data_IF_593803024983
#
_entry.id   IF_593803024983
#
_cell.length_a   1.000
_cell.length_b   1.000
_cell.length_c   1.000
_cell.angle_alpha   90.00
_cell.angle_beta   90.00
_cell.angle_gamma   90.00
#
_symmetry.space_group_name_H-M   'P 1'
#
loop_
_entity.id
_entity.type
_entity.pdbx_description
1 polymer ?
#
# COMPACT_ATOMS: atom_id res chain seq x y z
N UNK A 1 3.66 -1.69 -7.07
CA UNK A 1 4.37 -2.35 -6.38
C UNK A 1 3.24 -2.31 -5.51
N UNK A 2 3.22 -3.53 -3.97
CA UNK A 2 2.15 -3.31 -3.43
C UNK A 2 2.70 -3.19 -2.61
N UNK A 3 1.94 -2.68 -1.09
CA UNK A 3 2.22 -2.32 -0.06
C UNK A 3 0.97 -2.52 1.53
N UNK A 4 1.42 -2.93 2.29
CA UNK A 4 0.21 -2.78 3.46
C UNK A 4 1.11 -1.24 4.20
N UNK A 5 0.31 -0.56 4.92
CA UNK A 5 -0.02 0.39 5.45
C UNK A 5 -0.60 0.21 6.50
N UNK A 6 0.27 1.08 7.89
CA UNK A 6 -0.54 0.74 9.05
C UNK A 6 -0.91 1.94 9.36
N UNK A 7 -2.52 2.58 9.49
CA UNK A 7 -2.45 3.73 10.59
C UNK A 7 -1.87 3.34 12.19
N UNK A 8 -2.39 5.10 12.58
CA UNK A 8 -2.05 5.03 14.31
C UNK A 8 -2.80 3.55 15.22
N UNK A 9 -3.68 3.70 14.71
CA UNK A 9 -5.03 2.63 15.24
C UNK A 9 -4.33 0.78 14.97
N UNK A 10 -3.04 1.01 13.95
CA UNK A 10 -2.87 -0.20 13.53
C UNK A 10 -4.04 -1.24 12.48
N UNK A 11 -4.72 -0.58 12.16
CA UNK A 11 -5.86 -0.38 11.03
C UNK A 11 -5.37 -0.81 9.60
N UNK A 12 -5.28 -2.33 9.33
CA UNK A 12 -4.42 -2.50 7.84
C UNK A 12 -4.54 -2.06 6.41
N UNK A 13 -4.37 -0.82 5.43
CA UNK A 13 -4.40 -0.82 4.35
C UNK A 13 -3.93 -1.14 3.03
N UNK A 14 -4.19 -1.33 2.18
CA UNK A 14 -3.72 -1.96 1.16
C UNK A 14 -3.86 -1.21 0.17
N UNK A 15 -2.84 -0.64 -0.27
CA UNK A 15 -2.06 0.23 -1.60
C UNK A 15 -1.55 -0.54 -2.43
N UNK A 16 -1.66 -0.09 -3.96
CA UNK A 16 -0.87 -0.28 -5.15
C UNK A 16 -0.58 0.92 -5.30
N UNK A 17 1.04 0.89 -5.67
CA UNK A 17 1.87 1.96 -7.15
C UNK A 17 1.04 1.21 -8.22
N UNK A 18 0.91 1.65 -9.09
CA UNK A 18 0.68 1.77 -10.56
C UNK A 18 1.89 1.14 -11.21
N UNK A 19 2.04 0.51 -12.44
CA UNK A 19 3.50 -0.29 -12.84
C UNK A 19 3.89 1.11 -13.43
N UNK A 20 3.47 1.79 -13.72
CA UNK A 20 4.00 3.19 -14.14
C UNK A 20 4.47 4.50 -13.79
N UNK A 21 4.23 3.90 -12.30
CA UNK A 21 4.42 5.28 -11.42
C UNK A 21 5.58 4.61 -10.19
N UNK A 22 5.65 3.42 -10.65
CA UNK A 22 6.22 2.75 -9.84
C UNK A 22 8.01 3.19 -9.75
N UNK A 23 8.85 3.82 -10.60
CA UNK A 23 10.26 4.21 -10.57
C UNK A 23 10.11 5.41 -10.12
N UNK A 24 8.89 6.41 -10.09
CA UNK A 24 8.76 7.42 -9.00
C UNK A 24 9.07 7.36 -8.03
N UNK A 25 8.44 6.04 -7.50
CA UNK A 25 8.01 5.66 -5.81
C UNK A 25 9.07 4.56 -5.00
N UNK A 26 9.62 3.62 -5.87
CA UNK A 26 10.13 2.91 -5.47
C UNK A 26 11.55 2.78 -4.42
N UNK A 27 12.30 4.26 -4.65
CA UNK A 27 13.11 4.30 -4.02
C UNK A 27 12.88 5.17 -2.60
N UNK A 28 11.50 5.65 -2.59
CA UNK A 28 10.98 6.60 -1.51
C UNK A 28 10.43 6.12 -0.34
N UNK A 29 10.60 4.95 -0.56
CA UNK A 29 9.44 3.39 0.46
C UNK A 29 10.90 2.89 1.35
N UNK A 30 10.74 3.13 2.65
CA UNK A 30 11.45 1.88 3.24
C UNK A 30 10.56 0.85 4.47
N UNK A 31 10.58 0.22 4.43
CA UNK A 31 9.92 -0.91 5.43
C UNK A 31 9.97 -0.17 6.70
N UNK A 32 8.55 -0.71 7.73
CA UNK A 32 8.97 0.14 9.06
C UNK A 32 8.60 1.54 8.89
N UNK A 33 9.30 2.45 8.56
CA UNK A 33 8.78 4.04 8.27
C UNK A 33 7.42 3.97 8.21
N UNK A 34 7.51 5.57 8.87
CA UNK A 34 6.44 6.42 8.79
C UNK A 34 5.90 7.54 8.01
N UNK A 35 4.87 7.63 6.99
CA UNK A 35 4.88 8.47 5.64
C UNK A 35 3.87 9.20 6.27
N UNK A 36 3.45 10.45 5.43
CA UNK A 36 2.24 11.17 5.00
C UNK A 36 2.17 10.96 3.91
N UNK A 37 1.05 10.16 3.20
CA UNK A 37 0.57 10.24 1.75
C UNK A 37 -0.77 10.74 1.42
N UNK A 38 -0.71 11.89 0.27
CA UNK A 38 -2.11 12.47 0.27
C UNK A 38 -2.04 12.55 -1.36
N UNK A 39 -3.18 12.86 -1.82
CA UNK A 39 -3.70 12.83 -3.35
C UNK A 39 -4.04 11.67 -3.81
N UNK A 40 -4.39 10.75 -3.10
CA UNK A 40 -4.65 8.87 -3.80
C UNK A 40 -6.00 9.00 -4.16
N UNK A 41 -5.95 7.70 -4.83
CA UNK A 41 -7.62 7.21 -5.03
C UNK A 41 -8.13 6.29 -4.09
N UNK A 42 -9.39 6.37 -3.17
CA UNK A 42 -9.07 5.24 -2.99
C UNK A 42 -10.44 4.10 -3.35
N UNK A 43 -10.48 2.98 -3.14
CA UNK A 43 -11.77 2.24 -3.89
C UNK A 43 -11.98 0.92 -2.85
N UNK A 44 -13.45 0.52 -2.87
CA UNK A 44 -13.62 -0.23 -1.78
C UNK A 44 -12.56 -1.49 -1.71
N UNK A 45 -12.65 -2.20 -0.95
CA UNK A 45 -11.76 -3.92 -1.02
C UNK A 45 -12.58 -4.70 -1.37
N UNK A 46 -12.04 -4.82 -3.11
CA UNK A 46 -12.97 -5.98 -3.88
C UNK A 46 -11.98 -7.19 -3.96
N UNK A 47 -12.70 -8.20 -4.63
CA UNK A 47 -12.25 -9.48 -4.79
C UNK A 47 -10.77 -9.34 -5.07
N UNK A 48 -10.78 -8.26 -6.39
CA UNK A 48 -9.44 -7.94 -7.37
C UNK A 48 -8.52 -7.24 -6.67
N UNK A 49 -8.41 -6.61 -5.08
CA UNK A 49 -7.61 -6.40 -4.28
C UNK A 49 -7.19 -7.20 -3.39
N UNK A 50 -7.58 -8.26 -2.77
CA UNK A 50 -7.40 -8.96 -2.43
C UNK A 50 -6.07 -9.26 -2.32
N UNK A 51 -4.76 -9.18 -1.34
CA UNK A 51 -3.61 -10.05 -1.19
C UNK A 51 -3.97 -10.92 -0.09
N UNK A 52 -4.16 -12.40 -0.57
CA UNK A 52 -3.99 -13.68 0.23
C UNK A 52 -3.30 -13.80 1.19
N UNK A 53 -3.22 -13.56 2.00
CA UNK A 53 -2.30 -13.85 2.99
C UNK A 53 -1.44 -15.06 3.17
N UNK A 54 -0.08 -14.80 3.33
CA UNK A 54 1.03 -15.29 3.30
C UNK A 54 0.58 -17.13 4.21
N UNK A 55 0.46 -17.73 3.53
CA UNK A 55 0.20 -19.01 4.37
C UNK A 55 1.85 -18.93 5.23
N UNK A 56 1.36 -19.41 6.35
CA UNK A 56 2.85 -19.46 7.68
C UNK A 56 3.22 -21.06 6.76
#
# INVERSE_FOLDING_TARGET
>A
MHMILLDDQGVKVHANVRKNLVPLFKDQFEEVSIYVIEKFMVAQNDYIFQTRPLQA
#
